data_IF_342974205222
#
_entry.id   IF_342974205222
#
_cell.length_a   1.000
_cell.length_b   1.000
_cell.length_c   1.000
_cell.angle_alpha   90.00
_cell.angle_beta   90.00
_cell.angle_gamma   90.00
#
_symmetry.space_group_name_H-M   'P 1'
#
loop_
_entity.id
_entity.type
_entity.pdbx_description
1 polymer ?
#
# COMPACT_ATOMS: atom_id res chain seq x y z
N UNK A 1 18.55 -7.23 4.85
CA UNK A 1 17.11 -6.49 5.29
C UNK A 1 15.68 -7.32 4.99
N UNK A 2 14.63 -6.58 5.50
CA UNK A 2 13.54 -6.93 5.50
C UNK A 2 12.35 -6.22 5.16
N UNK A 3 11.15 -5.74 4.39
CA UNK A 3 10.41 -4.70 4.36
C UNK A 3 9.27 -5.82 4.16
N UNK A 4 8.38 -5.84 5.38
CA UNK A 4 6.92 -6.60 5.29
C UNK A 4 5.61 -5.61 4.89
N UNK A 5 4.80 -5.78 3.67
CA UNK A 5 3.66 -4.47 3.18
C UNK A 5 2.14 -5.94 3.54
N UNK A 6 1.66 -4.82 4.61
CA UNK A 6 0.35 -5.48 5.74
C UNK A 6 -0.54 -4.56 4.92
N UNK A 7 -1.46 -5.40 4.29
CA UNK A 7 -2.99 -4.59 4.01
C UNK A 7 -3.78 -4.58 5.36
N UNK A 8 -4.44 -3.37 5.35
CA UNK A 8 -5.24 -3.04 6.37
C UNK A 8 -6.35 -3.73 6.69
N UNK A 9 -6.82 -3.85 7.65
CA UNK A 9 -8.04 -4.94 8.26
C UNK A 9 -9.54 -4.37 7.65
N UNK A 10 -9.52 -3.60 7.52
CA UNK A 10 -10.66 -3.10 7.17
C UNK A 10 -11.34 -4.05 5.87
N UNK A 11 -12.95 -4.31 6.11
CA UNK A 11 -13.52 -4.81 4.89
C UNK A 11 -14.91 -4.06 4.87
N UNK A 12 -14.47 -3.45 4.06
CA UNK A 12 -15.53 -2.53 3.02
C UNK A 12 -17.12 -3.09 3.12
N UNK A 13 -18.55 -2.70 3.51
CA UNK A 13 -19.63 -3.04 3.42
C UNK A 13 -19.84 -3.81 1.61
N UNK A 14 -20.55 -4.87 1.63
CA UNK A 14 -20.94 -5.51 0.50
C UNK A 14 -22.01 -4.02 0.29
N UNK A 15 -21.98 -3.17 -1.12
CA UNK A 15 -23.24 -2.93 -1.65
C UNK A 15 -23.85 -2.81 -2.32
N UNK A 16 -25.02 -2.66 -2.92
CA UNK A 16 -26.04 -2.92 -4.01
C UNK A 16 -24.92 -2.18 -5.67
N UNK A 17 -25.79 -2.53 -5.98
CA UNK A 17 -24.80 -1.43 -7.74
C UNK A 17 -25.71 -0.41 -7.70
N UNK A 18 -24.34 0.98 -7.79
CA UNK A 18 -25.03 2.18 -7.63
C UNK A 18 -24.38 2.61 -9.01
N UNK A 19 -25.09 4.28 -9.36
CA UNK A 19 -24.78 5.29 -10.33
C UNK A 19 -23.72 6.18 -9.93
N UNK A 20 -23.00 6.31 -11.17
CA UNK A 20 -21.22 7.05 -10.73
C UNK A 20 -21.48 8.43 -9.94
N UNK A 21 -22.56 9.26 -10.07
CA UNK A 21 -22.82 10.01 -8.70
C UNK A 21 -22.63 9.21 -7.40
N UNK A 22 -23.51 8.52 -6.94
CA UNK A 22 -23.26 7.72 -5.86
C UNK A 22 -22.24 7.08 -5.39
N UNK A 23 -21.57 6.62 -6.09
CA UNK A 23 -20.15 6.14 -6.33
C UNK A 23 -19.58 7.06 -6.06
N UNK A 24 -19.64 8.60 -6.71
CA UNK A 24 -18.16 9.62 -6.15
C UNK A 24 -18.63 10.21 -4.73
N UNK A 25 -19.92 9.71 -4.68
CA UNK A 25 -20.09 10.46 -3.00
C UNK A 25 -19.79 9.38 -2.24
N UNK A 26 -19.58 7.81 -2.54
CA UNK A 26 -19.58 6.50 -1.51
C UNK A 26 -17.87 7.07 -1.32
N UNK A 27 -17.25 7.48 -2.45
CA UNK A 27 -15.70 7.63 -2.51
C UNK A 27 -15.22 8.43 -1.24
N UNK A 28 -15.80 9.95 -1.61
CA UNK A 28 -15.52 10.86 -0.35
C UNK A 28 -16.27 10.27 0.87
N UNK A 29 -16.72 9.27 1.21
CA UNK A 29 -16.84 9.04 2.59
C UNK A 29 -15.99 7.97 3.10
N UNK A 30 -15.52 6.96 2.18
CA UNK A 30 -14.85 5.76 2.12
C UNK A 30 -13.88 5.69 3.63
N UNK A 31 -13.25 7.12 3.14
CA UNK A 31 -11.89 7.03 4.40
C UNK A 31 -12.64 7.24 5.49
N UNK A 32 -13.70 7.84 5.75
CA UNK A 32 -14.57 8.21 7.16
C UNK A 32 -15.36 7.07 7.60
N UNK A 33 -15.42 6.24 7.21
CA UNK A 33 -16.33 5.10 7.42
C UNK A 33 -15.57 4.27 8.61
N UNK A 34 -16.20 3.99 9.92
CA UNK A 34 -15.38 3.27 10.73
C UNK A 34 -15.19 1.67 10.14
N UNK A 35 -14.46 1.06 11.04
CA UNK A 35 -13.95 -0.30 10.70
C UNK A 35 -15.09 -1.06 11.36
N UNK A 36 -16.29 -1.80 10.18
CA UNK A 36 -17.19 -2.75 10.34
C UNK A 36 -17.42 -4.32 10.65
N UNK A 37 -16.40 -4.45 10.33
CA UNK A 37 -15.66 -6.04 10.67
C UNK A 37 -14.49 -6.56 11.05
N UNK A 38 -13.97 -6.72 12.53
CA UNK A 38 -13.07 -7.24 12.50
C UNK A 38 -12.91 -8.47 11.79
N UNK A 39 -11.65 -8.85 10.24
CA UNK A 39 -11.37 -10.10 10.08
C UNK A 39 -10.37 -11.05 10.91
N UNK A 40 -10.30 -12.15 11.24
CA UNK A 40 -9.39 -12.82 11.41
C UNK A 40 -8.17 -12.29 11.32
N UNK A 41 -6.95 -11.97 11.94
CA UNK A 41 -5.46 -11.51 11.67
C UNK A 41 -4.99 -13.53 11.43
N UNK A 42 -4.14 -12.97 10.59
CA UNK A 42 -3.08 -14.45 9.70
C UNK A 42 -2.34 -14.20 10.98
N UNK A 43 -1.66 -15.55 11.38
CA UNK A 43 -0.65 -15.87 12.35
C UNK A 43 1.20 -15.20 11.35
N UNK A 44 0.97 -14.85 9.82
CA UNK A 44 2.33 -14.62 8.94
C UNK A 44 2.39 -13.39 9.52
N UNK A 45 0.91 -12.26 9.74
CA UNK A 45 0.99 -11.22 9.43
C UNK A 45 1.40 -10.88 11.13
N UNK A 46 1.39 -11.43 12.02
CA UNK A 46 1.37 -10.80 13.87
C UNK A 46 2.85 -11.08 13.51
N UNK A 47 3.58 -12.23 13.36
CA UNK A 47 5.20 -12.60 12.98
C UNK A 47 5.74 -11.74 12.86
N UNK A 48 4.82 -11.17 11.19
CA UNK A 48 5.72 -9.79 10.39
C UNK A 48 6.18 -8.66 11.40
N UNK A 49 4.55 -8.32 11.91
CA UNK A 49 4.98 -6.93 12.96
C UNK A 49 5.61 -7.29 14.07
N UNK A 50 5.35 -8.65 14.52
CA UNK A 50 6.67 -8.76 15.91
C UNK A 50 8.16 -8.58 15.86
N UNK A 51 8.57 -9.17 14.56
CA UNK A 51 9.71 -9.25 13.98
C UNK A 51 10.16 -7.99 13.56
N UNK A 52 9.36 -7.01 13.44
CA UNK A 52 9.86 -5.48 12.67
C UNK A 52 10.30 -4.86 13.66
N UNK A 53 11.37 -4.20 13.55
CA UNK A 53 11.71 -3.55 14.77
C UNK A 53 11.25 -1.90 14.33
N UNK A 54 10.75 -1.55 13.67
CA UNK A 54 9.75 -0.30 13.09
C UNK A 54 8.66 -0.25 12.04
N UNK A 55 8.08 0.47 12.79
CA UNK A 55 6.38 0.07 11.77
C UNK A 55 5.81 1.64 11.63
N UNK A 56 6.05 1.13 9.89
CA UNK A 56 5.04 2.65 9.28
C UNK A 56 3.64 2.31 8.90
N UNK A 57 3.34 3.32 8.60
CA UNK A 57 1.50 3.48 8.44
C UNK A 57 1.38 4.34 7.77
N UNK A 58 0.62 4.17 6.78
CA UNK A 58 -0.45 5.35 5.96
C UNK A 58 -1.20 6.00 6.77
N UNK A 59 -1.30 7.67 6.81
CA UNK A 59 -2.16 8.68 7.79
C UNK A 59 -3.53 8.15 7.22
N UNK A 60 -4.02 7.71 6.84
CA UNK A 60 -5.43 7.05 6.66
C UNK A 60 -6.27 6.84 7.49
N UNK A 61 -6.95 6.70 8.30
CA UNK A 61 -7.52 6.26 9.11
C UNK A 61 -8.01 4.60 9.24
N UNK A 62 -8.35 4.13 8.74
CA UNK A 62 -8.05 2.71 8.33
C UNK A 62 -6.73 1.92 8.39
N UNK A 63 -5.81 2.31 8.00
CA UNK A 63 -4.19 1.83 7.78
C UNK A 63 -3.71 2.32 9.61
N UNK A 64 -3.72 3.54 9.88
CA UNK A 64 -3.51 3.67 11.18
C UNK A 64 -4.42 2.72 12.41
N UNK A 65 -6.03 2.61 12.28
CA UNK A 65 -6.79 1.56 13.08
C UNK A 65 -6.33 0.42 12.97
N UNK A 66 -5.77 -0.38 11.62
CA UNK A 66 -5.19 -0.97 11.87
C UNK A 66 -3.92 -1.62 12.30
N UNK A 67 -2.76 -0.71 12.36
CA UNK A 67 -1.63 -0.75 12.92
C UNK A 67 -1.67 -0.71 14.10
N UNK A 68 -2.69 0.03 15.06
CA UNK A 68 -2.63 -0.04 16.33
C UNK A 68 -3.59 -1.44 17.05
N UNK A 69 -4.27 -1.78 16.16
CA UNK A 69 -4.66 -3.50 16.43
C UNK A 69 -3.45 -4.61 16.49
N UNK A 70 -2.56 -4.41 15.31
CA UNK A 70 -1.48 -5.22 15.37
C UNK A 70 -0.90 -4.99 16.02
N UNK A 71 -0.21 -3.60 16.56
CA UNK A 71 0.67 -3.67 17.58
C UNK A 71 0.10 -3.41 18.85
N UNK A 72 -0.95 -3.69 19.58
CA UNK A 72 -1.62 -3.18 20.92
C UNK A 72 -1.34 -1.43 21.26
N UNK A 73 -0.70 -1.20 20.28
CA UNK A 73 -0.48 0.51 20.39
C UNK A 73 -0.42 1.31 19.54
N UNK A 74 0.06 2.85 20.15
CA UNK A 74 0.16 3.79 18.92
C UNK A 74 1.52 3.98 18.53
N UNK A 75 2.74 2.64 18.63
CA UNK A 75 4.16 2.77 18.63
C UNK A 75 4.66 2.84 16.75
N UNK A 76 4.08 3.65 15.61
CA UNK A 76 3.95 3.49 14.51
C UNK A 76 4.19 4.74 14.04
N UNK A 77 5.05 5.13 12.98
CA UNK A 77 5.28 6.51 12.23
C UNK A 77 3.79 6.27 11.38
N UNK A 78 3.25 7.37 11.24
CA UNK A 78 2.07 8.12 10.18
C UNK A 78 2.97 8.20 8.80
N UNK A 79 2.96 8.21 7.72
CA UNK A 79 3.44 9.02 6.32
C UNK A 79 2.15 8.92 5.72
N UNK A 80 2.04 10.69 5.24
CA UNK A 80 0.98 10.63 3.96
C UNK A 80 1.81 10.12 2.82
N UNK A 81 2.92 9.96 2.30
CA UNK A 81 3.65 9.38 1.79
C UNK A 81 2.91 8.03 1.05
N UNK A 82 2.18 7.15 2.01
CA UNK A 82 1.74 5.92 1.93
C UNK A 82 0.24 5.62 1.64
N UNK A 83 -0.46 6.70 1.53
CA UNK A 83 -1.50 7.05 1.03
C UNK A 83 -1.88 5.86 0.02
N UNK A 84 -3.26 5.65 0.07
CA UNK A 84 -3.95 4.68 -1.30
C UNK A 84 -4.04 5.66 -2.71
N UNK A 85 -3.55 4.77 -3.63
CA UNK A 85 -3.83 5.82 -4.98
C UNK A 85 -5.51 5.80 -4.73
N UNK A 86 -5.72 7.26 -4.94
CA UNK A 86 -7.19 7.78 -5.25
C UNK A 86 -7.68 7.56 -6.72
N UNK A 87 -8.59 6.71 -7.18
CA UNK A 87 -8.68 7.18 -8.79
C UNK A 87 -10.04 7.90 -8.74
N UNK A 88 -9.98 8.52 -10.14
CA UNK A 88 -11.00 9.34 -9.99
C UNK A 88 -12.32 8.86 -10.32
N UNK A 89 -13.34 9.69 -9.67
CA UNK A 89 -14.74 9.04 -9.80
C UNK A 89 -15.53 10.12 -10.42
N UNK A 90 -15.38 11.08 -10.68
CA UNK A 90 -16.10 12.20 -11.78
C UNK A 90 -15.97 11.98 -13.09
N UNK A 91 -16.29 10.76 -13.54
CA UNK A 91 -16.69 10.46 -15.18
C UNK A 91 -17.83 10.47 -15.80
N UNK A 92 -18.05 10.82 -17.04
CA UNK A 92 -18.98 10.62 -17.75
C UNK A 92 -19.70 9.26 -17.59
N UNK A 93 -20.47 8.73 -17.38
CA UNK A 93 -21.14 7.67 -17.01
C UNK A 93 -22.90 7.52 -17.56
N UNK A 94 -23.46 7.04 -18.81
CA UNK A 94 -25.33 7.65 -18.63
C UNK A 94 -26.06 6.83 -16.99
N UNK A 95 -27.12 7.95 -16.83
CA UNK A 95 -27.74 8.42 -15.64
C UNK A 95 -28.16 6.95 -14.89
N UNK A 96 -28.77 6.53 -15.85
CA UNK A 96 -29.45 4.83 -15.73
C UNK A 96 -28.37 3.78 -15.49
N UNK A 97 -27.17 3.46 -15.54
CA UNK A 97 -26.27 2.94 -15.35
C UNK A 97 -25.88 2.72 -14.04
N UNK A 98 -25.91 1.33 -13.62
CA UNK A 98 -25.47 0.53 -12.10
C UNK A 98 -24.73 -0.32 -12.53
N UNK A 99 -23.82 -0.02 -11.67
CA UNK A 99 -22.61 -0.82 -11.67
C UNK A 99 -22.22 -1.26 -9.67
N UNK A 100 -21.69 -2.65 -9.67
CA UNK A 100 -20.88 -2.59 -9.09
C UNK A 100 -19.57 -1.88 -8.74
N UNK A 101 -19.16 -1.73 -7.26
CA UNK A 101 -17.76 -0.52 -6.76
C UNK A 101 -16.66 -1.19 -7.15
N UNK A 102 -16.56 -2.45 -7.26
CA UNK A 102 -15.52 -2.85 -8.21
C UNK A 102 -15.31 -2.37 -9.83
N UNK A 103 -16.80 -2.60 -10.16
CA UNK A 103 -16.57 -2.17 -11.60
C UNK A 103 -16.62 -0.52 -12.26
N UNK A 104 -16.96 0.51 -11.35
CA UNK A 104 -16.42 1.53 -11.48
C UNK A 104 -15.40 2.03 -10.84
N UNK A 105 -13.98 1.43 -9.96
CA UNK A 105 -13.11 1.23 -9.92
C UNK A 105 -11.88 0.36 -10.84
N UNK A 106 -12.56 -0.14 -11.63
CA UNK A 106 -12.08 -0.70 -13.04
C UNK A 106 -11.66 0.52 -13.69
N UNK A 107 -12.52 1.05 -14.34
CA UNK A 107 -13.02 2.11 -15.34
C UNK A 107 -12.25 3.20 -14.42
N UNK A 108 -12.13 3.31 -13.11
CA UNK A 108 -11.67 4.96 -12.84
C UNK A 108 -10.39 4.65 -13.09
N UNK A 109 -9.65 3.45 -12.63
CA UNK A 109 -8.32 3.32 -12.82
C UNK A 109 -7.75 3.24 -14.25
N UNK A 110 -8.59 2.53 -15.06
CA UNK A 110 -8.32 2.43 -16.45
C UNK A 110 -8.21 4.03 -17.32
N UNK A 111 -9.42 4.72 -16.96
CA UNK A 111 -9.36 6.34 -17.17
C UNK A 111 -7.53 6.66 -16.98
N UNK A 112 -7.61 6.61 -15.54
CA UNK A 112 -6.61 7.31 -15.20
C UNK A 112 -5.51 6.84 -15.62
N UNK A 113 -5.12 5.93 -15.69
CA UNK A 113 -3.89 5.52 -16.80
C UNK A 113 -3.95 5.82 -17.81
N UNK A 114 -5.14 5.89 -18.80
CA UNK A 114 -4.91 6.70 -19.47
C UNK A 114 -4.71 8.35 -19.76
N UNK A 115 -5.02 8.60 -18.41
CA UNK A 115 -4.82 10.47 -18.22
C UNK A 115 -5.56 10.98 -17.83
N UNK A 116 -6.85 10.54 -17.48
CA UNK A 116 -7.70 11.19 -16.42
C UNK A 116 -7.22 11.05 -15.25
N UNK A 117 -7.02 12.62 -14.99
CA UNK A 117 -7.34 12.51 -13.46
C UNK A 117 -7.90 13.77 -12.51
N UNK A 118 -8.77 14.32 -12.83
CA UNK A 118 -9.76 14.91 -12.50
C UNK A 118 -10.31 15.06 -10.86
N UNK A 119 -9.09 15.70 -10.35
CA UNK A 119 -9.74 15.52 -8.41
C UNK A 119 -8.98 14.75 -7.59
N UNK A 120 -7.56 14.16 -8.14
CA UNK A 120 -7.13 13.10 -7.94
C UNK A 120 -5.80 13.27 -8.47
N UNK A 121 -4.31 12.83 -7.85
CA UNK A 121 -3.38 12.64 -7.99
C UNK A 121 -3.33 12.21 -9.78
N UNK A 122 -2.37 12.43 -10.73
CA UNK A 122 -2.72 11.70 -12.01
C UNK A 122 -1.43 10.71 -12.20
N UNK A 123 -1.84 9.28 -12.71
CA UNK A 123 -0.90 8.05 -12.55
C UNK A 123 0.41 8.47 -12.71
N UNK A 124 1.19 9.58 -13.33
CA UNK A 124 2.42 9.61 -13.23
C UNK A 124 2.91 10.00 -11.55
N UNK A 125 2.25 11.18 -11.15
CA UNK A 125 2.48 11.51 -9.41
C UNK A 125 2.57 10.40 -8.78
N UNK A 126 1.74 9.65 -8.80
CA UNK A 126 1.34 8.67 -8.21
C UNK A 126 2.78 7.44 -8.18
N UNK A 127 3.19 7.31 -9.63
CA UNK A 127 4.32 6.19 -9.90
C UNK A 127 5.77 6.64 -8.91
N UNK A 128 5.59 8.34 -9.44
CA UNK A 128 6.82 8.74 -8.49
C UNK A 128 6.54 9.09 -6.92
N UNK A 129 5.26 9.03 -6.48
CA UNK A 129 5.26 8.77 -5.08
C UNK A 129 5.38 7.64 -4.43
N UNK A 130 5.46 6.52 -5.34
CA UNK A 130 5.44 5.41 -4.84
C UNK A 130 7.05 4.81 -5.18
N UNK A 131 7.70 5.82 -5.98
CA UNK A 131 9.30 5.66 -5.90
C UNK A 131 9.74 6.17 -4.79
N UNK A 132 9.55 7.62 -4.57
CA UNK A 132 9.78 8.18 -3.38
C UNK A 132 9.47 7.12 -1.55
N UNK A 133 8.28 6.80 -2.13
CA UNK A 133 8.06 5.62 -0.71
C UNK A 133 9.12 4.61 -0.96
N UNK A 134 9.59 4.06 -1.89
CA UNK A 134 10.49 3.07 -1.95
C UNK A 134 11.91 3.16 -1.24
N UNK A 135 12.28 4.67 -1.82
CA UNK A 135 13.83 5.12 -1.36
C UNK A 135 13.53 5.22 0.14
N UNK A 136 12.34 5.67 0.66
CA UNK A 136 12.27 6.03 1.88
C UNK A 136 12.00 4.60 3.14
N UNK A 137 11.59 3.34 2.36
CA UNK A 137 11.93 2.11 3.18
C UNK A 137 12.85 1.96 3.34
N UNK A 138 13.64 1.50 2.10
CA UNK A 138 14.99 1.27 1.81
C UNK A 138 15.63 1.73 2.83
N UNK A 139 15.93 3.37 2.98
CA UNK A 139 16.30 3.95 3.95
C UNK A 139 15.98 3.44 5.28
N UNK A 140 14.88 3.12 6.17
CA UNK A 140 14.31 2.50 6.89
C UNK A 140 14.84 1.17 7.32
N UNK A 141 15.05 0.56 6.17
CA UNK A 141 14.95 -0.98 6.10
C UNK A 141 17.20 -1.35 6.65
N UNK A 142 17.64 -0.13 5.91
CA UNK A 142 19.47 -0.42 6.13
C UNK A 142 19.21 0.17 7.60
N UNK A 143 18.49 1.39 8.26
CA UNK A 143 18.89 1.66 10.29
C UNK A 143 18.13 0.35 10.94
N UNK A 144 16.85 0.23 10.61
CA UNK A 144 16.36 -0.87 11.67
C UNK A 144 16.28 -2.62 10.81
N UNK A 145 16.67 -2.93 9.97
CA UNK A 145 17.23 -4.48 9.38
C UNK A 145 15.72 -4.72 9.13
N UNK A 146 14.87 -4.70 9.71
CA UNK A 146 13.59 -5.38 9.75
C UNK A 146 12.18 -4.61 10.13
N UNK A 147 11.32 -3.76 8.82
CA UNK A 147 10.21 -2.91 9.39
C UNK A 147 9.30 -3.35 8.36
N UNK A 148 8.32 -2.57 9.24
CA UNK A 148 6.68 -3.31 8.38
C UNK A 148 5.65 -1.83 8.11
N UNK A 149 5.02 -2.08 6.92
CA UNK A 149 4.68 -0.99 6.25
C UNK A 149 2.92 -1.50 6.39
N UNK A 150 2.19 -0.89 7.50
CA UNK A 150 0.89 -1.21 7.58
C UNK A 150 -0.27 0.13 6.23
N UNK A 151 -0.62 -0.84 4.88
CA UNK A 151 -1.01 0.43 4.25
C UNK A 151 -2.24 -0.32 3.44
N UNK A 152 -2.23 -0.36 2.12
CA UNK A 152 -3.14 -0.44 1.30
C UNK A 152 -2.44 -1.26 -0.06
N UNK A 153 -3.74 -2.06 -0.71
CA UNK A 153 -3.11 -2.83 -1.30
C UNK A 153 -2.69 -2.65 -2.85
N UNK A 154 -3.45 -1.40 -3.59
CA UNK A 154 -2.86 -0.91 -4.77
C UNK A 154 -1.52 -0.29 -4.99
N UNK A 155 -1.36 0.88 -3.73
CA UNK A 155 -0.22 1.75 -3.69
C UNK A 155 0.96 0.60 -3.44
N UNK A 156 0.99 0.12 -2.08
CA UNK A 156 1.96 -1.20 -1.48
C UNK A 156 2.20 -1.81 -3.04
N UNK A 157 1.38 -2.16 -3.63
CA UNK A 157 2.31 -2.95 -5.19
C UNK A 157 2.78 -2.39 -5.62
N UNK A 158 2.36 -0.99 -5.52
CA UNK A 158 3.36 0.24 -6.64
C UNK A 158 4.84 0.19 -6.25
N UNK A 159 4.59 0.55 -4.88
CA UNK A 159 5.45 0.31 -4.54
C UNK A 159 6.98 -0.65 -4.09
N UNK A 160 6.49 -1.91 -4.22
CA UNK A 160 6.80 -2.81 -4.29
C UNK A 160 7.68 -3.42 -5.70
N UNK A 161 6.75 -2.86 -6.63
CA UNK A 161 8.08 -2.70 -8.07
C UNK A 161 8.95 -1.61 -7.93
N UNK A 162 9.31 -0.70 -7.54
CA UNK A 162 9.80 0.01 -7.17
C UNK A 162 10.82 -0.45 -6.54
N UNK A 163 10.82 -1.27 -5.28
CA UNK A 163 11.28 -2.10 -4.73
C UNK A 163 12.39 -3.33 -5.39
N UNK A 164 11.73 -3.55 -6.33
CA UNK A 164 12.11 -4.98 -7.14
C UNK A 164 13.31 -4.05 -8.03
N UNK A 165 12.87 -3.08 -8.71
CA UNK A 165 13.42 -2.48 -9.18
C UNK A 165 14.71 -1.84 -8.38
N UNK A 166 15.05 -1.43 -7.52
CA UNK A 166 16.16 -1.10 -6.73
C UNK A 166 17.03 -2.74 -6.40
N UNK A 167 16.78 -3.74 -6.69
CA UNK A 167 17.02 -4.82 -6.41
C UNK A 167 16.48 -5.99 -5.23
N UNK A 168 15.19 -5.59 -4.44
CA UNK A 168 14.66 -6.51 -3.57
C UNK A 168 14.13 -7.14 -4.06
N UNK A 169 14.25 -8.73 -3.43
CA UNK A 169 13.73 -9.53 -3.88
C UNK A 169 12.02 -10.12 -3.28
N UNK A 170 10.94 -10.18 -3.54
CA UNK A 170 9.95 -10.36 -2.89
C UNK A 170 8.39 -10.48 -4.45
N UNK A 171 7.61 -11.34 -4.10
CA UNK A 171 6.14 -11.23 -4.52
C UNK A 171 5.81 -10.12 -5.62
N UNK A 172 5.89 -9.84 -6.92
CA UNK A 172 4.66 -9.54 -7.53
C UNK A 172 3.81 -9.13 -7.19
N UNK A 173 3.08 -9.92 -6.57
CA UNK A 173 1.70 -10.15 -6.33
C UNK A 173 1.51 -9.89 -4.93
N UNK A 174 1.00 -8.55 -4.47
CA UNK A 174 0.82 -8.20 -2.53
C UNK A 174 -0.26 -9.19 -2.47
N UNK A 175 -0.64 -9.83 -1.28
CA UNK A 175 -1.40 -10.54 -0.83
C UNK A 175 -2.89 -9.67 -0.73
N UNK A 176 -3.59 -9.92 -1.40
CA UNK A 176 -5.09 -8.63 -1.54
C UNK A 176 -6.34 -9.34 -0.49
N UNK A 177 -6.29 -10.42 0.50
CA UNK A 177 -7.15 -10.42 1.57
C UNK A 177 -6.60 -8.98 3.01
N UNK A 178 -8.08 -8.84 3.46
CA UNK A 178 -7.88 -7.92 4.55
C UNK A 178 -6.69 -8.63 5.60
N UNK A 179 -5.30 -7.86 5.94
CA UNK A 179 -3.87 -8.46 6.99
C UNK A 179 -3.50 -9.07 6.07
N UNK A 180 -3.69 -9.35 4.76
CA UNK A 180 -2.75 -9.84 3.99
C UNK A 180 -1.22 -9.66 3.93
N UNK A 181 -0.15 -9.99 4.41
CA UNK A 181 0.92 -9.93 4.68
C UNK A 181 2.33 -10.45 3.53
N UNK A 182 3.07 -9.51 2.52
CA UNK A 182 3.97 -10.16 1.82
C UNK A 182 5.24 -9.42 2.17
N UNK A 183 6.43 -10.04 2.04
CA UNK A 183 7.77 -9.78 2.96
C UNK A 183 8.31 -9.70 1.49
N UNK A 184 9.49 -8.37 1.53
CA UNK A 184 10.49 -8.31 1.01
C UNK A 184 12.06 -8.44 1.45
N UNK A 185 13.05 -9.10 0.89
CA UNK A 185 14.25 -8.80 1.37
C UNK A 185 14.85 -8.61 0.44
N UNK A 186 16.38 -8.40 1.04
CA UNK A 186 17.26 -7.35 0.25
C UNK A 186 18.58 -7.68 0.91
N UNK A 187 19.42 -8.86 -0.13
CA UNK A 187 20.63 -9.20 0.35
C UNK A 187 21.78 -8.22 -0.20
N UNK A 188 22.30 -7.83 0.67
CA UNK A 188 23.60 -6.47 -0.10
C UNK A 188 24.82 -7.52 -0.39
N UNK A 189 25.36 -7.23 -1.83
CA UNK A 189 26.28 -8.21 -1.96
C UNK A 189 27.73 -8.15 -1.40
N UNK A 190 27.94 -8.92 -0.46
CA UNK A 190 29.26 -8.33 -0.09
C UNK A 190 30.05 -8.52 -1.22
N UNK A 191 30.40 -7.39 -1.82
CA UNK A 191 31.57 -7.43 -3.58
C UNK A 191 32.58 -7.48 -2.47
N UNK A 192 33.40 -8.43 -2.36
CA UNK A 192 34.79 -8.60 -2.30
C UNK A 192 35.45 -8.16 -3.16
N UNK A 193 35.67 -7.68 -3.13
CA UNK A 193 37.14 -6.67 -3.75
C UNK A 193 38.23 -7.02 -2.64
N UNK A 194 38.93 -8.66 -2.80
CA UNK A 194 40.10 -8.24 -2.49
C UNK A 194 40.93 -7.15 -3.01
N UNK A 195 41.94 -6.87 -2.04
CA UNK A 195 42.28 -6.21 -2.28
C UNK A 195 44.09 -6.52 -2.59
N UNK A 196 43.81 -6.44 -3.74
CA UNK A 196 44.80 -6.15 -4.33
C UNK A 196 45.93 -5.51 -4.53
N UNK A 197 46.64 -5.27 -2.74
CA UNK A 197 48.13 -4.58 -2.59
C UNK A 197 48.82 -5.24 -3.13
N UNK A 198 49.01 -4.78 -4.70
CA UNK A 198 50.47 -4.98 -5.29
C UNK A 198 51.76 -4.42 -5.02
N UNK A 199 52.41 -5.10 -3.88
CA UNK A 199 53.70 -4.94 -3.56
C UNK A 199 54.57 -4.69 -5.00
N UNK A 200 54.98 -3.46 -4.81
CA UNK A 200 55.96 -3.34 -5.51
C UNK A 200 56.72 -2.26 -5.64
#
# INVERSE_FOLDING_TARGET
MKISFIRHGCLGRIREPMTITSFHEWMKQYDSESMIQKAKMPIETIEAIEAAKFVLTSDQRRAVQSAAELTDSLSFMQNSLFREAEVPSCFFAPKWLKCKIKVWMFIGRTLWILGYHKGVESYKEVRERARQAAYLLHRYALVHGSIALVGHNYFNSMIGAELRAMGWSGSPILHRKPWGCTTYTFHEAMDGNILNTNLT
#
